data_IF_468597671195
#
_entry.id   IF_468597671195
#
_cell.length_a   1.000
_cell.length_b   1.000
_cell.length_c   1.000
_cell.angle_alpha   90.00
_cell.angle_beta   90.00
_cell.angle_gamma   90.00
#
_symmetry.space_group_name_H-M   'P 1'
#
loop_
_entity.id
_entity.type
_entity.pdbx_description
1 polymer ?
#
# COMPACT_ATOMS: atom_id res chain seq x y z
N UNK A 1 30.56 -33.48 -31.90
CA UNK A 1 29.50 -33.95 -30.49
C UNK A 1 28.93 -33.35 -29.72
N UNK A 2 27.75 -32.87 -30.10
CA UNK A 2 26.92 -32.13 -29.31
C UNK A 2 26.07 -32.46 -28.17
N UNK A 3 26.70 -32.14 -27.14
CA UNK A 3 25.85 -32.41 -25.72
C UNK A 3 24.14 -31.45 -25.51
N UNK A 4 23.31 -32.17 -26.15
CA UNK A 4 22.41 -32.15 -25.56
C UNK A 4 22.11 -31.90 -24.04
N UNK A 5 21.89 -30.75 -23.54
CA UNK A 5 21.00 -30.22 -21.97
C UNK A 5 20.18 -30.42 -22.03
N UNK A 6 19.31 -31.59 -21.62
CA UNK A 6 17.83 -31.79 -21.22
C UNK A 6 17.88 -31.14 -20.15
N UNK A 7 16.69 -29.44 -19.96
CA UNK A 7 16.38 -29.25 -19.03
C UNK A 7 15.14 -29.77 -18.30
N UNK A 8 15.19 -30.43 -17.21
CA UNK A 8 14.41 -31.06 -16.73
C UNK A 8 12.97 -29.92 -15.94
N UNK A 9 12.00 -30.42 -16.38
CA UNK A 9 10.72 -29.66 -16.36
C UNK A 9 10.54 -29.92 -14.71
N UNK A 10 10.38 -28.96 -14.25
CA UNK A 10 9.99 -28.58 -13.14
C UNK A 10 7.90 -29.29 -12.89
N UNK A 11 7.99 -30.63 -12.38
CA UNK A 11 6.59 -30.85 -12.12
C UNK A 11 6.06 -29.57 -10.84
N UNK A 12 4.94 -28.93 -11.44
CA UNK A 12 4.22 -28.58 -10.71
C UNK A 12 3.50 -29.32 -9.21
N UNK A 13 4.36 -29.16 -8.69
CA UNK A 13 3.05 -30.27 -7.17
C UNK A 13 1.76 -29.37 -7.21
N UNK A 14 0.67 -29.96 -7.65
CA UNK A 14 -0.28 -29.79 -7.42
C UNK A 14 -0.60 -30.46 -6.19
N UNK A 15 -1.01 -29.14 -5.11
CA UNK A 15 -1.65 -30.30 -4.05
C UNK A 15 -3.10 -30.78 -4.19
N UNK A 16 -2.98 -31.71 -3.36
CA UNK A 16 -4.20 -33.17 -3.61
C UNK A 16 -5.76 -31.99 -3.50
N UNK A 17 -6.74 -32.20 -4.23
CA UNK A 17 -8.08 -31.76 -4.24
C UNK A 17 -8.49 -31.50 -2.52
N UNK A 18 -8.66 -32.89 -2.10
CA UNK A 18 -8.87 -32.88 -0.64
C UNK A 18 -8.17 -32.03 0.04
N UNK A 19 -7.00 -31.15 0.07
CA UNK A 19 -6.49 -30.49 0.70
C UNK A 19 -6.99 -29.03 0.24
N UNK A 20 -7.43 -28.52 -0.96
CA UNK A 20 -7.54 -27.39 -1.51
C UNK A 20 -9.50 -26.70 -0.97
N UNK A 21 -10.31 -28.41 -0.74
CA UNK A 21 -11.47 -28.32 -0.41
C UNK A 21 -11.59 -28.02 1.41
N UNK A 22 -10.56 -28.40 2.28
CA UNK A 22 -10.23 -28.09 3.45
C UNK A 22 -9.78 -26.39 3.92
N UNK A 23 -8.73 -26.68 2.91
CA UNK A 23 -8.48 -24.94 3.08
C UNK A 23 -9.36 -24.05 2.66
N UNK A 24 -10.17 -24.14 1.57
CA UNK A 24 -11.41 -23.77 1.19
C UNK A 24 -12.50 -23.40 2.01
N UNK A 25 -13.21 -24.69 2.99
CA UNK A 25 -14.01 -24.63 4.27
C UNK A 25 -13.25 -24.05 5.46
N UNK A 26 -11.64 -23.89 5.51
CA UNK A 26 -11.26 -23.34 6.92
C UNK A 26 -11.38 -21.90 6.33
N UNK A 27 -11.53 -21.33 5.08
CA UNK A 27 -11.42 -19.88 4.92
C UNK A 27 -13.19 -19.52 5.26
N UNK A 28 -14.02 -20.10 4.72
CA UNK A 28 -15.24 -19.90 4.94
C UNK A 28 -15.34 -19.58 6.22
N UNK A 29 -14.97 -20.45 7.02
CA UNK A 29 -15.24 -20.36 8.38
C UNK A 29 -14.49 -19.28 9.48
N UNK A 30 -13.26 -19.10 8.79
CA UNK A 30 -13.06 -17.97 9.31
C UNK A 30 -13.76 -16.54 8.86
N UNK A 31 -13.91 -16.69 7.36
CA UNK A 31 -15.11 -15.20 7.02
C UNK A 31 -16.03 -14.89 7.94
N UNK A 32 -16.62 -16.45 8.34
CA UNK A 32 -18.34 -15.92 9.04
C UNK A 32 -17.56 -15.82 10.60
N UNK A 33 -16.54 -16.09 10.75
CA UNK A 33 -15.97 -15.84 12.62
C UNK A 33 -15.65 -14.43 12.80
N UNK A 34 -15.12 -13.80 11.57
CA UNK A 34 -14.45 -12.52 11.87
C UNK A 34 -15.22 -11.57 11.24
N UNK A 35 -16.03 -10.45 11.83
CA UNK A 35 -16.72 -9.62 11.54
C UNK A 35 -15.78 -8.82 10.40
N UNK A 36 -16.65 -8.31 10.03
CA UNK A 36 -15.31 -6.38 8.93
C UNK A 36 -14.56 -5.64 10.14
N UNK A 37 -15.12 -5.61 10.92
CA UNK A 37 -14.91 -4.78 11.91
C UNK A 37 -13.86 -5.36 12.98
N UNK A 38 -13.30 -6.63 12.75
CA UNK A 38 -12.29 -7.36 13.78
C UNK A 38 -11.10 -7.43 13.26
N UNK A 39 -11.20 -6.96 11.65
CA UNK A 39 -10.10 -6.96 11.09
C UNK A 39 -9.62 -5.68 10.95
N UNK A 40 -8.49 -5.38 11.33
CA UNK A 40 -7.74 -4.27 11.29
C UNK A 40 -6.77 -4.33 10.71
N UNK A 41 -6.60 -4.27 9.35
CA UNK A 41 -5.41 -4.61 8.70
C UNK A 41 -4.18 -3.04 8.31
N UNK A 42 -2.72 -3.34 9.30
CA UNK A 42 -1.98 -2.90 9.66
C UNK A 42 -1.55 -1.86 8.42
N UNK A 43 -1.62 -0.56 8.44
CA UNK A 43 -0.78 0.31 7.13
C UNK A 43 0.70 1.20 8.13
N UNK A 44 1.50 0.67 7.00
CA UNK A 44 2.93 1.17 7.23
C UNK A 44 2.59 2.86 6.36
N UNK A 45 2.85 3.57 7.00
CA UNK A 45 2.52 5.22 6.66
C UNK A 45 3.81 5.60 7.10
N UNK A 46 3.99 6.28 5.47
CA UNK A 46 5.36 7.36 5.89
C UNK A 46 4.62 8.70 6.13
N UNK A 47 5.49 9.21 7.01
CA UNK A 47 4.69 10.06 7.90
C UNK A 47 5.09 11.62 7.02
N UNK A 48 4.38 12.54 6.57
CA UNK A 48 4.81 14.05 5.68
C UNK A 48 4.39 15.10 7.07
N UNK A 49 5.16 16.04 6.62
CA UNK A 49 4.79 17.36 7.18
C UNK A 49 3.73 17.45 7.45
N UNK A 50 2.67 17.65 7.24
CA UNK A 50 1.32 17.36 7.79
C UNK A 50 0.65 16.55 8.00
N UNK A 51 1.04 15.10 8.32
CA UNK A 51 0.61 13.98 9.29
C UNK A 51 0.04 14.97 10.83
N UNK A 52 -1.26 13.89 10.75
CA UNK A 52 -1.32 14.28 12.64
C UNK A 52 -0.62 13.92 13.69
N UNK A 53 0.04 13.08 13.20
CA UNK A 53 1.10 12.10 14.12
C UNK A 53 2.47 13.44 14.09
N UNK A 54 2.74 13.83 13.31
CA UNK A 54 4.14 15.15 12.83
C UNK A 54 2.99 16.75 13.62
N UNK A 55 1.98 16.86 13.59
CA UNK A 55 1.25 18.18 13.84
C UNK A 55 1.02 18.10 15.31
N UNK A 56 2.08 18.91 15.93
CA UNK A 56 1.50 19.63 16.97
C UNK A 56 0.08 20.19 17.51
N UNK A 57 -1.04 19.60 18.66
CA UNK A 57 -2.26 20.10 18.44
C UNK A 57 -3.12 19.45 17.79
N UNK A 58 -2.67 18.28 17.16
CA UNK A 58 -3.89 17.43 16.19
C UNK A 58 -3.64 16.05 17.70
N UNK A 59 -5.24 15.33 17.55
CA UNK A 59 -5.49 14.45 18.57
C UNK A 59 -4.83 13.22 18.35
N UNK A 60 -3.73 13.27 17.14
CA UNK A 60 -3.18 12.11 16.92
C UNK A 60 -1.67 12.49 17.24
N UNK A 61 -1.28 13.30 17.71
CA UNK A 61 0.30 13.85 17.88
C UNK A 61 0.96 13.30 19.04
N UNK A 62 2.09 12.49 18.53
CA UNK A 62 3.16 11.39 18.59
C UNK A 62 4.39 12.87 18.72
N UNK A 63 5.10 12.62 20.15
CA UNK A 63 6.24 13.23 20.65
C UNK A 63 7.23 12.36 19.71
N UNK A 64 7.89 13.35 18.61
CA UNK A 64 9.15 13.36 18.48
C UNK A 64 8.80 11.81 16.87
N UNK A 65 7.99 12.45 16.31
CA UNK A 65 7.56 11.71 15.05
C UNK A 65 7.61 12.70 14.27
N UNK A 66 8.58 12.71 13.18
CA UNK A 66 9.45 13.38 12.23
C UNK A 66 8.60 13.02 10.83
N UNK A 67 9.02 14.02 10.02
CA UNK A 67 8.55 13.94 8.05
C UNK A 67 9.52 12.69 7.56
N UNK A 68 9.46 11.78 7.23
CA UNK A 68 9.80 10.71 6.65
C UNK A 68 10.15 9.44 7.57
N UNK A 69 9.24 9.47 9.01
CA UNK A 69 9.70 8.33 9.66
C UNK A 69 8.60 7.12 9.27
N UNK A 70 8.29 6.16 9.52
CA UNK A 70 7.13 5.17 9.08
C UNK A 70 6.38 4.70 10.26
N UNK A 71 5.24 4.68 9.70
CA UNK A 71 4.18 4.59 11.14
C UNK A 71 3.51 3.46 10.81
N UNK A 72 2.78 2.86 11.83
CA UNK A 72 2.20 1.21 11.85
C UNK A 72 0.52 2.08 12.54
N UNK A 73 -0.41 1.90 12.09
CA UNK A 73 -1.80 2.56 12.23
C UNK A 73 -2.46 1.82 12.86
N UNK A 74 -1.94 0.28 13.35
CA UNK A 74 -2.41 -0.43 14.29
C UNK A 74 -1.72 -0.47 15.24
N UNK A 75 -0.92 -0.34 15.37
CA UNK A 75 0.36 -0.82 16.60
C UNK A 75 0.56 0.71 17.11
N UNK A 76 0.50 1.66 16.22
CA UNK A 76 0.29 3.11 17.08
C UNK A 76 1.75 3.30 17.22
N UNK A 77 2.91 2.72 16.38
CA UNK A 77 4.30 2.85 16.26
C UNK A 77 4.73 3.83 15.14
N UNK A 78 5.98 4.70 15.10
CA UNK A 78 6.95 5.19 14.48
C UNK A 78 8.16 4.39 15.16
N UNK A 79 8.71 3.70 13.46
CA UNK A 79 9.67 3.43 13.51
C UNK A 79 10.84 4.73 12.76
N UNK A 80 11.57 5.18 13.54
CA UNK A 80 12.80 6.48 13.57
C UNK A 80 13.28 6.18 11.50
N UNK A 81 13.50 6.66 10.97
CA UNK A 81 14.63 6.24 9.98
C UNK A 81 15.92 7.19 10.09
N UNK A 82 15.35 7.98 10.99
CA UNK A 82 17.04 9.04 11.16
C UNK A 82 17.03 9.12 12.77
N UNK A 83 18.51 9.55 13.56
CA UNK A 83 18.75 9.85 14.21
C UNK A 83 18.61 11.66 14.82
N UNK A 84 19.02 11.70 15.98
CA UNK A 84 19.06 12.69 16.25
C UNK A 84 20.33 13.70 15.90
N UNK A 85 21.29 13.13 15.02
CA UNK A 85 22.10 14.24 14.26
C UNK A 85 22.17 13.96 12.91
N UNK A 86 20.34 13.72 12.50
CA UNK A 86 20.16 14.01 11.07
C UNK A 86 20.86 12.61 10.00
N UNK A 87 21.49 11.49 10.71
CA UNK A 87 22.20 10.22 10.35
C UNK A 87 20.77 9.56 10.18
N UNK A 88 21.11 8.43 8.53
CA UNK A 88 19.64 7.78 8.44
C UNK A 88 20.38 7.02 8.97
N UNK A 89 19.04 6.09 10.14
CA UNK A 89 19.30 4.39 10.66
C UNK A 89 19.28 3.11 9.85
N UNK A 90 19.69 2.10 9.84
CA UNK A 90 19.41 1.11 9.34
C UNK A 90 18.24 0.69 8.74
N UNK A 91 16.96 1.40 9.02
CA UNK A 91 15.66 1.35 8.67
C UNK A 91 15.44 0.03 9.39
N UNK A 92 13.88 -0.09 8.33
CA UNK A 92 12.81 -1.28 8.92
C UNK A 92 13.04 -2.18 7.68
N UNK A 93 13.34 -3.50 8.30
CA UNK A 93 13.40 -4.92 7.26
C UNK A 93 12.04 -5.04 6.55
N UNK A 94 11.73 -4.91 5.89
CA UNK A 94 10.48 -5.71 4.67
C UNK A 94 10.70 -6.91 3.81
N UNK A 95 9.84 -8.29 3.64
CA UNK A 95 9.57 -8.66 2.58
C UNK A 95 8.37 -8.41 1.81
N UNK A 96 8.87 -8.13 0.74
CA UNK A 96 7.46 -7.52 0.15
C UNK A 96 7.27 -9.46 -0.81
N UNK A 97 5.54 -9.41 -0.83
CA UNK A 97 4.97 -10.44 -0.67
C UNK A 97 3.91 -10.40 -2.24
N UNK A 98 3.41 -8.72 -2.41
CA UNK A 98 2.55 -8.68 -3.54
C UNK A 98 2.79 -7.19 -3.75
N UNK A 99 2.22 -6.67 -5.18
CA UNK A 99 2.31 -5.34 -5.54
C UNK A 99 1.04 -5.72 -6.47
N UNK A 100 0.34 -4.22 -5.81
CA UNK A 100 -0.77 -3.74 -6.76
C UNK A 100 -0.83 -2.50 -7.11
N UNK A 101 -1.07 -1.93 -8.26
CA UNK A 101 -1.32 -0.89 -9.20
C UNK A 101 -2.47 -0.54 -9.99
N UNK A 102 -3.00 0.46 -8.93
CA UNK A 102 -4.54 0.98 -9.28
C UNK A 102 -4.43 2.82 -8.92
N UNK A 103 -6.08 3.25 -9.78
CA UNK A 103 -5.84 4.38 -9.87
C UNK A 103 -6.95 4.75 -8.93
N UNK A 104 -6.95 5.57 -7.41
CA UNK A 104 -7.94 5.98 -7.21
C UNK A 104 -8.52 7.46 -7.14
N UNK A 105 -10.02 7.11 -7.40
CA UNK A 105 -10.68 8.85 -7.17
C UNK A 105 -11.12 8.70 -6.34
N UNK A 106 -11.02 10.13 -5.67
CA UNK A 106 -11.06 10.89 -4.22
C UNK A 106 -12.13 12.08 -5.07
N UNK A 107 -13.19 12.06 -3.87
CA UNK A 107 -13.78 13.37 -3.96
C UNK A 107 -13.00 14.76 -2.97
N UNK A 108 -12.73 15.92 -3.87
CA UNK A 108 -12.03 16.87 -3.24
C UNK A 108 -12.26 17.11 -1.83
N UNK A 109 -11.29 17.35 -0.99
CA UNK A 109 -11.39 17.56 0.67
C UNK A 109 -12.34 18.45 0.91
N UNK A 110 -12.69 19.51 0.42
CA UNK A 110 -13.72 20.88 0.71
C UNK A 110 -15.01 20.53 -0.05
N UNK A 111 -14.97 19.55 -0.49
CA UNK A 111 -16.42 18.70 -1.05
C UNK A 111 -16.61 17.27 -0.23
N UNK A 112 -16.06 17.05 0.59
CA UNK A 112 -16.34 16.32 1.80
C UNK A 112 -15.16 15.07 1.79
N UNK A 113 -14.57 14.82 1.11
CA UNK A 113 -13.31 14.06 0.76
C UNK A 113 -13.89 12.73 0.59
N UNK A 114 -13.21 11.41 0.33
CA UNK A 114 -13.20 9.84 0.27
C UNK A 114 -13.43 9.88 -0.80
N UNK A 115 -12.78 7.79 -0.57
CA UNK A 115 -12.24 7.37 -2.10
C UNK A 115 -13.75 6.94 -2.89
N UNK A 116 -14.07 7.39 -3.63
CA UNK A 116 -15.23 6.71 -5.07
C UNK A 116 -15.24 6.06 -5.48
N UNK A 117 -14.03 5.38 -6.19
CA UNK A 117 -13.31 4.30 -6.74
C UNK A 117 -12.24 4.06 -6.82
N UNK A 118 -11.88 2.67 -7.31
CA UNK A 118 -10.97 2.50 -7.17
C UNK A 118 -10.43 1.15 -9.36
N UNK A 119 -9.96 2.34 -9.63
CA UNK A 119 -9.79 1.80 -11.21
C UNK A 119 -8.81 1.16 -11.80
N UNK A 120 -8.48 0.29 -12.50
CA UNK A 120 -8.04 -0.83 -12.80
C UNK A 120 -6.67 0.34 -13.56
N UNK A 121 -4.96 -0.57 -13.94
CA UNK A 121 -4.31 0.16 -14.61
C UNK A 121 -5.03 0.82 -15.56
N UNK A 122 -5.80 -0.22 -16.78
CA UNK A 122 -6.23 0.28 -18.36
C UNK A 122 -7.35 0.81 -18.25
N UNK A 123 -8.33 0.73 -17.05
CA UNK A 123 -9.58 2.15 -16.88
C UNK A 123 -8.20 3.44 -16.38
N UNK A 124 -7.95 3.15 -15.69
CA UNK A 124 -7.07 4.54 -15.04
C UNK A 124 -6.49 4.96 -16.24
N UNK A 125 -5.94 5.17 -17.22
CA UNK A 125 -4.78 5.06 -17.91
C UNK A 125 -5.76 5.86 -19.30
N UNK A 126 -7.38 5.84 -19.41
CA UNK A 126 -8.14 5.91 -20.36
C UNK A 126 -8.56 7.13 -19.76
N UNK A 127 -8.46 7.49 -18.31
CA UNK A 127 -9.24 8.95 -17.44
C UNK A 127 -8.46 9.99 -17.95
N UNK A 128 -8.97 10.96 -18.47
CA UNK A 128 -8.47 12.42 -18.56
C UNK A 128 -8.34 13.16 -17.82
N UNK A 129 -7.49 13.65 -17.21
CA UNK A 129 -7.05 14.67 -16.21
C UNK A 129 -6.38 15.62 -16.49
N UNK A 130 -6.61 16.32 -16.04
CA UNK A 130 -5.80 17.59 -15.86
C UNK A 130 -5.39 18.94 -15.06
N UNK A 131 -3.65 18.82 -14.50
CA UNK A 131 -3.00 19.47 -13.58
C UNK A 131 -3.70 20.67 -12.59
N UNK A 132 -4.09 20.60 -11.42
CA UNK A 132 -4.75 21.57 -11.04
C UNK A 132 -3.21 22.99 -10.81
N UNK A 133 -3.63 23.87 -10.00
CA UNK A 133 -2.11 24.87 -9.09
C UNK A 133 -1.56 23.75 -8.03
N UNK A 134 -2.48 23.02 -7.44
CA UNK A 134 -2.30 22.24 -6.33
C UNK A 134 -1.13 20.72 -6.80
N UNK A 135 -0.72 20.42 -7.95
CA UNK A 135 -0.34 19.46 -8.46
C UNK A 135 -0.99 18.41 -8.66
N UNK A 136 -2.33 18.68 -8.58
CA UNK A 136 -3.55 17.48 -8.29
C UNK A 136 -4.12 16.90 -9.97
N UNK A 137 -4.21 15.73 -10.35
CA UNK A 137 -4.94 15.07 -11.07
C UNK A 137 -6.04 15.45 -11.34
N UNK A 138 -6.97 15.96 -11.69
CA UNK A 138 -8.40 16.57 -12.01
C UNK A 138 -8.95 15.96 -13.66
N UNK A 139 -10.01 14.75 -12.74
CA UNK A 139 -10.84 14.03 -13.57
C UNK A 139 -11.59 15.39 -14.66
N UNK A 140 -11.58 15.47 -16.26
CA UNK A 140 -12.13 16.14 -16.80
C UNK A 140 -13.52 16.13 -17.23
N UNK A 141 -14.30 16.69 -17.68
CA UNK A 141 -15.85 16.62 -18.34
C UNK A 141 -15.65 15.69 -19.42
N UNK A 142 -15.01 15.30 -20.06
CA UNK A 142 -14.80 14.89 -21.59
C UNK A 142 -13.82 13.44 -21.25
N UNK A 143 -13.72 13.21 -19.85
CA UNK A 143 -13.53 11.90 -19.81
C UNK A 143 -14.47 10.82 -20.00
N UNK A 144 -14.38 9.71 -20.08
CA UNK A 144 -14.48 8.38 -20.55
C UNK A 144 -15.78 7.85 -19.44
N UNK A 145 -14.55 7.75 -18.61
CA UNK A 145 -14.82 7.39 -16.91
C UNK A 145 -14.89 7.96 -15.39
N UNK A 146 -14.57 7.60 -14.94
CA UNK A 146 -14.68 9.24 -13.72
C UNK A 146 -15.70 9.96 -13.31
N UNK A 147 -15.97 10.41 -12.15
CA UNK A 147 -16.63 11.80 -11.84
C UNK A 147 -15.78 13.17 -11.82
N UNK A 148 -16.35 14.03 -13.14
CA UNK A 148 -15.76 15.45 -13.39
C UNK A 148 -16.04 16.29 -12.06
N UNK A 149 -14.43 16.71 -11.55
CA UNK A 149 -14.17 17.52 -10.78
C UNK A 149 -13.43 16.70 -9.56
N UNK A 150 -13.41 15.08 -9.67
CA UNK A 150 -12.87 14.56 -8.64
C UNK A 150 -11.72 14.50 -9.00
N UNK A 151 -10.80 13.83 -7.91
CA UNK A 151 -8.94 13.91 -7.87
C UNK A 151 -9.15 12.46 -8.17
N UNK A 152 -7.93 11.84 -9.15
CA UNK A 152 -7.63 11.05 -9.36
C UNK A 152 -6.08 10.58 -9.26
N UNK A 153 -5.63 9.73 -8.43
CA UNK A 153 -4.56 9.31 -7.72
C UNK A 153 -3.97 8.09 -8.20
N UNK A 154 -2.74 7.95 -8.89
CA UNK A 154 -1.68 6.62 -9.54
C UNK A 154 -1.62 6.01 -7.62
N UNK A 155 -1.67 4.94 -7.63
CA UNK A 155 -1.78 4.06 -6.30
C UNK A 155 -0.72 3.11 -6.57
N UNK A 156 0.31 2.95 -5.64
CA UNK A 156 0.93 1.88 -5.78
C UNK A 156 0.70 1.11 -4.41
N UNK A 157 0.40 -0.20 -3.85
CA UNK A 157 0.03 -0.61 -2.78
C UNK A 157 0.76 -1.68 -2.83
N UNK A 158 1.71 -2.38 -1.86
CA UNK A 158 2.59 -3.06 -1.31
C UNK A 158 2.17 -3.60 -0.23
N UNK A 159 2.21 -5.21 -0.80
CA UNK A 159 1.80 -6.08 0.83
C UNK A 159 3.24 -6.03 1.14
N UNK A 160 3.43 -6.25 2.35
CA UNK A 160 4.83 -6.72 2.75
C UNK A 160 4.66 -7.35 4.35
N UNK A 161 5.69 -8.19 4.59
CA UNK A 161 5.78 -8.61 5.97
C UNK A 161 7.20 -7.84 6.94
N UNK A 162 6.75 -6.49 7.77
CA UNK A 162 7.23 -6.42 8.59
C UNK A 162 7.98 -7.33 9.64
N UNK A 163 9.68 -6.94 9.43
CA UNK A 163 9.99 -8.26 10.18
C UNK A 163 10.59 -7.61 11.16
N UNK A 164 10.78 -7.69 12.31
CA UNK A 164 11.21 -7.73 13.66
C UNK A 164 12.47 -7.91 13.97
N UNK A 165 13.45 -7.42 14.66
CA UNK A 165 14.80 -7.97 15.80
C UNK A 165 14.80 -9.41 15.73
N UNK A 166 13.58 -9.66 16.46
CA UNK A 166 13.68 -11.01 17.21
C UNK A 166 13.23 -12.28 16.19
N UNK A 167 13.01 -11.67 14.86
CA UNK A 167 12.47 -12.55 13.60
C UNK A 167 11.19 -12.83 13.58
N UNK A 168 9.90 -12.63 14.13
CA UNK A 168 8.68 -12.42 14.35
C UNK A 168 8.37 -11.27 13.01
N UNK A 169 7.11 -11.72 12.21
CA UNK A 169 6.96 -11.26 11.41
C UNK A 169 5.59 -10.47 11.56
N UNK A 170 5.06 -9.71 10.45
CA UNK A 170 3.80 -8.87 10.61
C UNK A 170 3.43 -8.47 9.50
N UNK A 171 1.97 -9.07 9.18
CA UNK A 171 1.91 -8.55 7.28
C UNK A 171 1.47 -7.11 7.68
N UNK A 172 1.61 -5.96 6.67
CA UNK A 172 1.49 -4.55 6.77
C UNK A 172 1.56 -4.11 5.15
N UNK A 173 0.33 -3.00 4.53
CA UNK A 173 0.03 -2.42 3.49
C UNK A 173 0.94 -1.46 3.62
N UNK A 174 1.62 -1.25 2.34
CA UNK A 174 2.17 0.37 2.20
C UNK A 174 1.48 0.54 0.83
N UNK A 175 0.99 1.93 0.93
CA UNK A 175 0.40 2.81 -0.26
C UNK A 175 0.84 3.67 -0.58
N UNK A 176 1.88 3.86 -1.32
CA UNK A 176 2.65 5.36 -2.31
C UNK A 176 1.71 5.50 -3.09
N UNK A 177 1.48 7.05 -3.34
CA UNK A 177 1.40 8.09 -4.47
C UNK A 177 2.41 9.34 -4.53
N UNK A 178 2.06 9.81 -6.11
CA UNK A 178 2.44 11.07 -5.86
C UNK A 178 4.35 10.72 -6.31
N UNK A 179 4.72 11.38 -4.79
CA UNK A 179 6.54 11.75 -5.09
C UNK A 179 6.59 10.25 -4.48
N UNK A 180 5.73 9.35 -3.88
CA UNK A 180 6.42 8.43 -3.58
C UNK A 180 6.66 7.15 -4.87
N UNK A 181 5.75 7.44 -5.40
CA UNK A 181 5.88 6.37 -7.06
C UNK A 181 7.35 6.06 -7.22
N UNK A 182 8.32 6.56 -7.61
CA UNK A 182 9.72 6.60 -7.59
C UNK A 182 10.20 5.43 -6.23
N UNK A 183 10.57 5.67 -4.99
CA UNK A 183 10.88 4.77 -4.01
C UNK A 183 9.85 3.51 -4.80
N UNK A 184 8.83 3.69 -4.57
CA UNK A 184 7.87 2.12 -4.65
C UNK A 184 7.98 1.25 -6.02
N UNK A 185 8.64 1.78 -7.00
CA UNK A 185 9.40 1.07 -8.26
C UNK A 185 10.58 0.54 -7.57
N UNK A 186 11.53 1.24 -6.55
CA UNK A 186 12.68 0.77 -6.38
C UNK A 186 12.36 -0.52 -5.65
N UNK A 187 11.72 -0.69 -4.90
CA UNK A 187 11.02 -1.60 -3.58
C UNK A 187 10.82 -3.17 -4.90
N UNK A 188 10.61 -2.75 -6.15
CA UNK A 188 10.18 -3.86 -6.90
C UNK A 188 11.08 -4.78 -7.42
N UNK A 189 12.33 -3.92 -7.23
CA UNK A 189 13.34 -4.40 -8.51
C UNK A 189 14.83 -5.36 -7.10
#
# INVERSE_FOLDING_TARGET
MAGSKEVAKAQEAQLPAEFMDELAAAGEQHKEALGKDDMSIPFLQILQSLSPQCTKGEPEFIKGAEPSDLYDTVAQKVFKTRDDDDNALDGVRILPIHYKRSFIEWVPRNQGGGIVNEWSVAEGLSIITQRNESNQDIIQPNSPVGTPGNQLNDTHTHFVFLIAEDGTYEPVIMTMASTQIKPSKDLNN
#
